data_IF_420578005647
#
_entry.id   IF_420578005647
#
_cell.length_a   1.000
_cell.length_b   1.000
_cell.length_c   1.000
_cell.angle_alpha   90.00
_cell.angle_beta   90.00
_cell.angle_gamma   90.00
#
_symmetry.space_group_name_H-M   'P 1'
#
loop_
_entity.id
_entity.type
_entity.pdbx_description
1 polymer ?
#
# COMPACT_ATOMS: atom_id res chain seq x y z
N UNK A 1 9.18 -20.63 -9.87
CA UNK A 1 8.54 -19.08 -9.52
C UNK A 1 8.51 -18.42 -8.64
N UNK A 2 8.08 -18.61 -7.58
CA UNK A 2 7.73 -18.16 -6.18
C UNK A 2 9.09 -17.72 -5.46
N UNK A 3 9.48 -19.01 -5.19
CA UNK A 3 11.14 -18.33 -4.74
C UNK A 3 12.02 -17.55 -5.71
N UNK A 4 11.92 -17.71 -6.59
CA UNK A 4 12.31 -16.54 -7.41
C UNK A 4 12.23 -15.81 -6.92
N UNK A 5 10.71 -15.00 -7.23
CA UNK A 5 9.83 -13.76 -7.10
C UNK A 5 10.65 -13.43 -5.98
N UNK A 6 10.44 -14.14 -4.69
CA UNK A 6 10.82 -13.71 -3.12
C UNK A 6 12.23 -13.66 -2.93
N UNK A 7 13.28 -13.98 -3.84
CA UNK A 7 14.52 -13.75 -4.10
C UNK A 7 14.68 -12.25 -4.84
N UNK A 8 14.14 -11.85 -5.73
CA UNK A 8 14.70 -11.15 -6.68
C UNK A 8 13.56 -9.87 -5.76
N UNK A 9 12.99 -9.61 -5.66
CA UNK A 9 11.98 -8.41 -4.66
C UNK A 9 13.04 -8.43 -3.62
N UNK A 10 13.44 -9.59 -2.83
CA UNK A 10 14.24 -9.64 -1.45
C UNK A 10 15.81 -8.57 -2.15
N UNK A 11 16.47 -8.63 -3.14
CA UNK A 11 17.62 -8.72 -3.73
C UNK A 11 17.33 -6.75 -4.14
N UNK A 12 15.66 -6.72 -4.77
CA UNK A 12 15.82 -5.24 -5.39
C UNK A 12 15.06 -4.59 -3.86
N UNK A 13 15.59 -4.90 -2.72
CA UNK A 13 14.70 -4.14 -1.42
C UNK A 13 16.06 -4.01 -1.13
N UNK A 14 17.25 -5.21 -0.98
CA UNK A 14 17.87 -4.87 -0.17
C UNK A 14 19.14 -3.88 -0.93
N UNK A 15 19.33 -3.88 -2.20
CA UNK A 15 19.91 -2.70 -3.36
C UNK A 15 19.40 -1.39 -3.05
N UNK A 16 18.08 -1.10 -3.21
CA UNK A 16 17.29 0.05 -2.80
C UNK A 16 17.23 0.58 -1.25
N UNK A 17 17.63 -0.37 -0.36
CA UNK A 17 17.71 0.52 1.22
C UNK A 17 19.05 1.13 1.09
N UNK A 18 19.86 1.47 0.53
CA UNK A 18 21.31 2.24 0.61
C UNK A 18 20.55 3.58 0.38
N UNK A 19 19.95 3.49 -0.85
CA UNK A 19 19.32 4.58 -1.83
C UNK A 19 18.23 5.39 -0.98
N UNK A 20 17.50 4.48 -0.14
CA UNK A 20 16.53 5.13 0.95
C UNK A 20 17.18 5.61 2.05
N UNK A 21 18.00 4.77 2.74
CA UNK A 21 18.60 5.63 3.62
C UNK A 21 19.29 6.64 3.77
N UNK A 22 19.87 7.05 2.28
CA UNK A 22 20.74 8.29 2.24
C UNK A 22 19.54 9.17 1.62
N UNK A 23 18.28 9.37 1.17
CA UNK A 23 17.53 10.35 1.27
C UNK A 23 16.79 10.51 2.16
N UNK A 24 16.51 9.61 3.24
CA UNK A 24 15.83 10.31 4.51
C UNK A 24 16.67 10.50 5.45
N UNK A 25 18.13 10.11 5.67
CA UNK A 25 18.74 10.82 6.79
C UNK A 25 19.74 11.49 6.45
N UNK A 26 20.17 11.48 4.93
CA UNK A 26 21.06 12.46 4.45
C UNK A 26 20.21 13.47 3.83
N UNK A 27 19.43 13.35 3.02
CA UNK A 27 18.80 14.53 2.24
C UNK A 27 17.77 15.56 2.67
N UNK A 28 16.89 14.51 3.25
CA UNK A 28 15.62 14.92 3.95
C UNK A 28 15.96 15.45 5.68
N UNK A 29 16.94 14.85 6.25
CA UNK A 29 17.51 15.32 7.63
C UNK A 29 18.05 16.60 7.26
N UNK A 30 19.09 17.11 6.39
CA UNK A 30 19.79 18.28 6.44
C UNK A 30 18.79 18.90 5.61
N UNK A 31 17.84 19.04 4.96
CA UNK A 31 16.36 19.95 4.86
C UNK A 31 15.66 20.21 5.60
N UNK A 32 15.85 19.32 7.20
CA UNK A 32 14.46 19.23 8.50
C UNK A 32 13.32 18.34 7.93
N UNK A 33 12.92 18.04 7.22
CA UNK A 33 11.97 17.42 6.70
C UNK A 33 11.63 15.86 7.47
N UNK A 34 12.89 15.24 7.33
CA UNK A 34 12.77 13.88 8.48
C UNK A 34 12.49 14.15 9.60
N UNK A 35 10.84 13.08 10.13
CA UNK A 35 10.71 13.27 11.35
C UNK A 35 10.83 11.67 11.95
N UNK A 36 11.33 10.69 11.33
CA UNK A 36 11.54 9.63 11.16
C UNK A 36 13.08 9.25 12.02
N UNK A 37 12.81 7.92 12.76
CA UNK A 37 14.17 7.55 13.57
C UNK A 37 14.60 6.23 12.85
N UNK A 38 15.76 5.83 12.40
CA UNK A 38 16.39 4.69 11.82
C UNK A 38 15.66 3.28 12.10
N UNK A 39 14.93 3.67 13.65
CA UNK A 39 14.58 2.28 14.55
C UNK A 39 13.07 1.97 13.69
N UNK A 40 12.50 2.89 13.39
CA UNK A 40 10.89 3.12 12.87
C UNK A 40 11.04 2.76 11.16
N UNK A 41 11.88 3.41 10.44
CA UNK A 41 12.13 3.20 9.00
C UNK A 41 12.46 1.50 8.80
N UNK A 42 13.58 1.18 9.75
CA UNK A 42 13.56 -0.24 9.14
C UNK A 42 12.70 -1.12 9.33
N UNK A 43 11.69 -0.97 10.79
CA UNK A 43 10.38 -1.44 10.95
C UNK A 43 9.49 -1.28 9.90
N UNK A 44 9.61 -0.11 9.57
CA UNK A 44 8.50 0.01 8.38
C UNK A 44 8.70 -0.75 6.97
N UNK A 45 9.61 -0.53 6.70
CA UNK A 45 10.53 -1.11 5.50
C UNK A 45 10.19 -3.04 5.64
N UNK A 46 10.06 -3.57 6.85
CA UNK A 46 10.08 -4.80 7.04
C UNK A 46 8.90 -5.28 7.17
N UNK A 47 8.14 -4.36 7.44
CA UNK A 47 6.25 -4.26 7.83
C UNK A 47 6.06 -4.26 6.20
N UNK A 48 6.34 -3.31 5.91
CA UNK A 48 5.87 -3.35 3.74
C UNK A 48 6.12 -4.28 3.19
N UNK A 49 7.48 -4.87 3.37
CA UNK A 49 8.08 -6.13 2.77
C UNK A 49 6.99 -7.32 2.82
N UNK A 50 6.91 -7.44 4.54
CA UNK A 50 6.34 -8.92 4.53
C UNK A 50 4.28 -8.73 4.11
N UNK A 51 3.91 -7.57 4.22
CA UNK A 51 2.11 -7.20 3.90
C UNK A 51 2.59 -7.61 2.09
N UNK A 52 3.52 -6.93 1.60
CA UNK A 52 3.50 -7.17 0.17
C UNK A 52 3.72 -8.39 -0.17
N UNK A 53 5.01 -9.31 0.27
CA UNK A 53 4.82 -10.65 -0.17
C UNK A 53 3.62 -11.67 0.29
N UNK A 54 3.24 -11.13 0.89
CA UNK A 54 2.06 -12.07 1.89
C UNK A 54 0.99 -12.19 0.76
N UNK A 55 0.89 -10.61 -0.12
CA UNK A 55 -0.10 -10.50 -0.88
C UNK A 55 0.28 -11.11 -2.55
N UNK A 56 1.58 -10.76 -2.65
CA UNK A 56 2.17 -10.87 -3.77
C UNK A 56 2.18 -12.49 -4.31
N UNK A 57 2.60 -13.40 -3.29
CA UNK A 57 2.95 -15.06 -3.44
C UNK A 57 1.55 -15.57 -3.79
N UNK A 58 0.46 -15.15 -2.95
CA UNK A 58 -0.67 -16.19 -3.72
C UNK A 58 -1.77 -15.22 -4.58
N UNK A 59 -1.37 -14.36 -4.92
CA UNK A 59 -1.95 -14.17 -6.09
C UNK A 59 -0.89 -14.32 -7.49
N UNK A 60 -0.09 -14.48 -7.27
CA UNK A 60 0.99 -14.63 -8.31
C UNK A 60 0.68 -16.11 -8.68
N UNK A 61 0.82 -17.07 -7.77
CA UNK A 61 0.46 -18.30 -7.31
C UNK A 61 -0.25 -18.97 -8.03
N UNK A 62 -1.90 -18.20 -7.76
CA UNK A 62 -3.12 -18.32 -8.52
C UNK A 62 -2.83 -17.83 -9.82
N UNK A 63 -2.77 -16.77 -10.13
CA UNK A 63 -2.03 -16.31 -11.74
C UNK A 63 -1.46 -17.36 -12.43
N UNK A 64 -0.34 -17.92 -12.12
CA UNK A 64 0.44 -18.69 -12.82
C UNK A 64 -0.68 -20.31 -13.36
N UNK A 65 -1.07 -20.65 -12.41
CA UNK A 65 -2.44 -21.62 -11.99
C UNK A 65 -3.37 -21.32 -13.25
N UNK A 66 -3.88 -20.57 -13.18
CA UNK A 66 -4.84 -20.07 -14.06
C UNK A 66 -4.24 -20.06 -16.04
N UNK A 67 -2.89 -19.19 -15.79
CA UNK A 67 -2.23 -19.68 -16.56
C UNK A 67 -1.78 -20.82 -17.37
N UNK A 68 -1.51 -21.60 -16.53
CA UNK A 68 -1.44 -23.54 -17.08
C UNK A 68 -2.51 -24.29 -17.02
N UNK A 69 -3.54 -23.47 -16.85
CA UNK A 69 -4.63 -24.53 -16.84
C UNK A 69 -5.49 -23.65 -18.29
N UNK A 70 -5.20 -22.51 -18.50
CA UNK A 70 -6.60 -21.73 -19.14
C UNK A 70 -6.31 -21.72 -21.06
N UNK A 71 -5.54 -22.88 -21.26
CA UNK A 71 -5.05 -23.20 -22.85
C UNK A 71 -5.22 -21.98 -23.87
N UNK A 72 -5.81 -22.11 -25.14
CA UNK A 72 -5.41 -20.98 -25.98
C UNK A 72 -6.31 -19.47 -25.47
N UNK A 73 -7.22 -19.76 -24.57
CA UNK A 73 -8.22 -18.51 -24.34
C UNK A 73 -7.47 -17.80 -22.27
N UNK A 74 -6.34 -18.41 -22.16
CA UNK A 74 -5.65 -18.49 -20.90
C UNK A 74 -5.81 -16.83 -20.60
N UNK A 75 -5.53 -16.01 -21.51
CA UNK A 75 -5.24 -14.19 -21.36
C UNK A 75 -6.43 -14.02 -20.93
N UNK A 76 -7.23 -14.32 -21.06
CA UNK A 76 -9.38 -13.85 -20.74
C UNK A 76 -9.08 -14.40 -19.01
N UNK A 77 -9.31 -15.34 -18.46
CA UNK A 77 -9.01 -15.88 -17.40
C UNK A 77 -8.12 -14.95 -16.47
N UNK A 78 -6.99 -14.83 -16.63
CA UNK A 78 -5.71 -14.38 -16.51
C UNK A 78 -6.13 -12.95 -16.37
N UNK A 79 -6.68 -11.90 -17.18
CA UNK A 79 -7.13 -10.56 -17.23
C UNK A 79 -7.96 -10.33 -16.22
N UNK A 80 -9.64 -11.18 -16.18
CA UNK A 80 -10.67 -11.37 -15.58
C UNK A 80 -10.04 -12.03 -14.12
N UNK A 81 -9.47 -12.60 -13.26
CA UNK A 81 -8.87 -12.88 -12.25
C UNK A 81 -7.68 -11.51 -11.89
N UNK A 82 -6.99 -10.66 -12.01
CA UNK A 82 -6.44 -9.70 -11.91
C UNK A 82 -7.56 -8.38 -11.80
N UNK A 83 -8.30 -8.30 -12.80
CA UNK A 83 -9.63 -7.28 -12.36
C UNK A 83 -10.23 -7.46 -11.37
N UNK A 84 -10.29 -8.63 -10.86
CA UNK A 84 -10.79 -9.00 -9.64
C UNK A 84 -10.15 -8.81 -8.16
N UNK A 85 -8.82 -9.17 -8.59
CA UNK A 85 -8.01 -9.15 -7.30
C UNK A 85 -7.77 -7.60 -7.35
N UNK A 86 -7.46 -6.72 -8.36
CA UNK A 86 -7.61 -5.67 -8.07
C UNK A 86 -8.45 -4.77 -7.31
N UNK A 87 -9.53 -5.05 -7.16
CA UNK A 87 -10.69 -4.51 -7.10
C UNK A 87 -11.18 -4.61 -5.44
N UNK A 88 -10.34 -5.83 -5.28
CA UNK A 88 -10.75 -6.34 -3.93
C UNK A 88 -9.49 -5.96 -2.72
N UNK A 89 -8.27 -5.52 -3.22
CA UNK A 89 -7.17 -4.97 -3.06
C UNK A 89 -7.66 -3.49 -2.73
N UNK A 90 -8.24 -2.84 -3.89
CA UNK A 90 -8.73 -1.00 -3.68
C UNK A 90 -9.36 -1.32 -2.36
N UNK A 91 -10.42 -2.26 -2.35
CA UNK A 91 -11.86 -2.03 -1.77
C UNK A 91 -10.86 -1.60 -0.39
N UNK A 92 -10.08 -3.04 0.21
CA UNK A 92 -9.48 -3.61 1.24
C UNK A 92 -8.69 -2.26 1.73
N UNK A 93 -7.89 -2.08 0.98
CA UNK A 93 -6.83 -1.16 1.04
C UNK A 93 -6.80 -0.20 1.93
N UNK A 94 -7.76 1.18 2.15
CA UNK A 94 -8.34 1.76 3.10
C UNK A 94 -8.13 1.13 4.48
N UNK A 95 -8.85 0.37 4.84
CA UNK A 95 -10.17 -0.06 6.07
C UNK A 95 -8.79 -0.92 6.70
N UNK A 96 -7.81 -2.06 6.10
CA UNK A 96 -7.29 -2.79 6.74
C UNK A 96 -5.69 -2.71 6.02
N UNK A 97 -5.40 -2.45 5.05
CA UNK A 97 -3.86 -2.28 4.48
C UNK A 97 -2.97 -0.97 5.07
N UNK A 98 -3.88 0.13 4.85
CA UNK A 98 -3.44 1.65 5.28
C UNK A 98 -2.97 1.55 6.91
N UNK A 99 -3.69 1.38 7.39
CA UNK A 99 -3.72 1.48 9.07
C UNK A 99 -2.50 0.65 9.70
N UNK A 100 -2.06 -0.49 8.83
CA UNK A 100 -0.98 -0.84 9.32
C UNK A 100 0.29 -0.08 9.44
N UNK A 101 0.31 0.90 8.61
CA UNK A 101 1.52 1.91 8.03
C UNK A 101 1.12 3.10 8.72
N UNK A 102 0.22 3.87 8.83
CA UNK A 102 -0.08 4.52 8.99
C UNK A 102 -1.37 4.79 10.63
N UNK A 103 -1.09 6.01 11.22
CA UNK A 103 -2.07 5.91 12.34
C UNK A 103 -2.80 7.12 11.29
N UNK A 104 -4.53 6.62 11.75
CA UNK A 104 -5.48 6.89 11.26
C UNK A 104 -6.85 7.99 12.47
N UNK A 105 -6.46 8.82 12.61
CA UNK A 105 -7.17 9.80 13.84
C UNK A 105 -9.24 10.05 13.21
N UNK A 106 -9.41 10.46 13.91
CA UNK A 106 -11.02 10.80 13.44
C UNK A 106 -10.54 12.58 13.43
N UNK A 107 -10.93 13.32 12.16
CA UNK A 107 -10.47 14.94 12.59
C UNK A 107 -11.62 15.62 14.22
N UNK A 108 -10.82 15.74 14.77
CA UNK A 108 -11.81 16.57 15.85
C UNK A 108 -12.83 17.41 15.42
N UNK A 109 -14.20 17.56 16.59
CA UNK A 109 -15.25 18.05 16.45
C UNK A 109 -14.66 19.62 16.51
N UNK A 110 -14.67 20.56 15.60
CA UNK A 110 -14.55 21.73 15.24
C UNK A 110 -15.06 22.99 13.88
N UNK A 111 -14.43 24.05 13.86
CA UNK A 111 -14.85 24.81 12.35
C UNK A 111 -14.73 24.01 11.32
N UNK A 112 -13.24 23.59 11.07
CA UNK A 112 -12.74 22.97 9.93
C UNK A 112 -13.61 21.76 9.52
N UNK A 113 -13.94 21.12 10.83
CA UNK A 113 -14.59 19.45 10.27
C UNK A 113 -16.57 19.91 9.46
N UNK A 114 -17.18 21.13 10.06
CA UNK A 114 -18.28 21.61 9.84
C UNK A 114 -18.05 22.19 8.41
N UNK A 115 -17.20 23.34 7.95
CA UNK A 115 -16.99 23.63 6.94
C UNK A 115 -16.74 22.34 5.34
N UNK A 116 -16.22 21.05 6.13
CA UNK A 116 -15.97 20.36 5.06
C UNK A 116 -17.35 19.53 4.76
N UNK A 117 -18.30 19.28 5.92
CA UNK A 117 -19.37 18.84 5.87
C UNK A 117 -20.48 19.81 5.23
N UNK A 118 -20.06 21.30 5.44
CA UNK A 118 -20.96 21.78 4.48
C UNK A 118 -20.76 21.79 3.50
N UNK A 119 -19.89 22.05 2.79
CA UNK A 119 -18.99 21.93 1.35
C UNK A 119 -19.29 20.12 0.58
N UNK A 120 -19.05 19.35 1.41
CA UNK A 120 -19.43 18.42 0.69
C UNK A 120 -21.08 17.82 0.46
N UNK A 121 -21.99 18.78 1.44
CA UNK A 121 -23.21 18.26 1.25
C UNK A 121 -23.62 19.51 -0.37
N UNK A 122 -22.96 20.54 -0.41
CA UNK A 122 -23.26 21.51 -1.16
C UNK A 122 -23.26 20.86 -2.63
N UNK A 123 -22.42 19.99 -3.03
CA UNK A 123 -22.12 19.26 -3.87
C UNK A 123 -22.63 18.09 -4.01
N UNK A 124 -23.45 17.38 -2.98
CA UNK A 124 -23.87 15.85 -2.83
C UNK A 124 -22.96 14.84 -2.79
N UNK A 125 -22.10 15.13 -2.21
CA UNK A 125 -20.84 14.09 -2.15
C UNK A 125 -20.99 13.13 -0.83
N UNK A 126 -21.67 11.88 -0.72
CA UNK A 126 -21.34 10.88 0.42
C UNK A 126 -20.34 10.93 1.50
N UNK A 127 -20.05 12.12 2.33
CA UNK A 127 -19.12 12.15 3.22
C UNK A 127 -19.07 11.28 4.19
N UNK A 128 -18.91 10.25 4.74
CA UNK A 128 -19.07 9.09 5.86
C UNK A 128 -18.55 9.68 6.78
N UNK A 129 -16.96 9.30 6.85
CA UNK A 129 -16.23 10.43 7.98
C UNK A 129 -14.71 10.42 7.34
N UNK A 130 -14.43 11.89 8.23
CA UNK A 130 -13.51 12.77 7.95
C UNK A 130 -11.84 11.67 8.83
N UNK A 131 -10.72 11.29 8.50
CA UNK A 131 -9.75 11.09 8.87
C UNK A 131 -8.15 11.57 9.17
N UNK A 132 -7.38 12.07 9.49
CA UNK A 132 -6.03 12.72 9.93
C UNK A 132 -5.48 11.55 9.85
N UNK A 133 -4.80 11.89 9.28
CA UNK A 133 -3.09 10.76 8.66
C UNK A 133 -1.88 11.66 9.78
N UNK A 134 -1.49 10.84 10.71
CA UNK A 134 -0.19 11.21 11.21
C UNK A 134 1.11 10.57 10.89
#
# INVERSE_FOLDING_TARGET
SLVFLMLATLFSALTGLPWSLYNTFVIEEKHGFNQQTLGFFLKDALKKFAVTQCILLPVTSLLLYIIKIGGDYFFIYAWLFTLIVSLILVTIYADYIAPLFDKFTPLPDGELKSEIESMAKSIYFPLTKIYVVE
#
